data_IF_213306692696
#
_entry.id   IF_213306692696
#
_cell.length_a   1.000
_cell.length_b   1.000
_cell.length_c   1.000
_cell.angle_alpha   90.00
_cell.angle_beta   90.00
_cell.angle_gamma   90.00
#
_symmetry.space_group_name_H-M   'P 1'
#
loop_
_entity.id
_entity.type
_entity.pdbx_description
1 polymer ?
#
# COMPACT_ATOMS: atom_id res chain seq x y z
N UNK A 1 -29.61 -41.20 28.19
CA UNK A 1 -28.41 -41.15 27.16
C UNK A 1 -29.14 -41.35 25.36
N UNK A 2 -29.77 -42.47 25.34
CA UNK A 2 -29.50 -42.82 23.85
C UNK A 2 -30.66 -41.82 22.91
N UNK A 3 -31.40 -41.02 23.58
CA UNK A 3 -32.49 -39.63 23.52
C UNK A 3 -31.39 -38.49 22.80
N UNK A 4 -30.46 -38.07 23.17
CA UNK A 4 -29.79 -37.00 23.26
C UNK A 4 -28.84 -37.41 21.75
N UNK A 5 -28.39 -38.38 21.68
CA UNK A 5 -27.52 -38.67 20.25
C UNK A 5 -28.76 -39.02 19.65
N UNK A 6 -29.93 -39.30 19.03
CA UNK A 6 -30.44 -39.15 18.09
C UNK A 6 -31.41 -37.63 17.63
N UNK A 7 -31.07 -36.71 18.57
CA UNK A 7 -30.97 -35.12 17.90
C UNK A 7 -30.07 -34.51 17.45
N UNK A 8 -28.96 -35.20 17.69
CA UNK A 8 -27.38 -34.35 17.01
C UNK A 8 -27.13 -34.93 15.81
N UNK A 9 -27.76 -35.93 15.43
CA UNK A 9 -27.64 -37.01 14.04
C UNK A 9 -28.76 -36.15 13.09
N UNK A 10 -30.09 -35.60 13.70
CA UNK A 10 -31.01 -35.26 12.76
C UNK A 10 -30.42 -33.93 12.80
N UNK A 11 -29.79 -32.55 13.74
CA UNK A 11 -29.59 -31.96 13.38
C UNK A 11 -28.53 -31.31 11.91
N UNK A 12 -27.31 -32.37 13.02
CA UNK A 12 -26.32 -32.71 11.10
C UNK A 12 -26.76 -33.37 10.44
N UNK A 13 -27.86 -33.91 9.92
CA UNK A 13 -28.82 -34.22 8.39
C UNK A 13 -29.16 -33.05 8.04
N UNK A 14 -29.93 -32.49 8.86
CA UNK A 14 -30.80 -30.99 8.07
C UNK A 14 -29.70 -29.72 7.75
N UNK A 15 -28.71 -29.43 8.68
CA UNK A 15 -27.53 -28.73 7.92
C UNK A 15 -26.86 -29.08 6.84
N UNK A 16 -26.21 -30.79 6.56
CA UNK A 16 -25.96 -30.57 5.22
C UNK A 16 -26.85 -30.93 3.99
N UNK A 17 -28.21 -30.93 4.11
CA UNK A 17 -29.56 -30.79 3.09
C UNK A 17 -29.80 -29.15 2.80
N UNK A 18 -28.84 -28.50 3.83
CA UNK A 18 -29.23 -26.79 3.73
C UNK A 18 -28.23 -26.70 2.30
N UNK A 19 -26.75 -27.17 2.57
CA UNK A 19 -25.39 -26.77 2.11
C UNK A 19 -25.51 -27.48 0.59
N UNK A 20 -26.26 -28.80 0.34
CA UNK A 20 -26.42 -29.51 -0.82
C UNK A 20 -27.40 -28.86 -1.82
N UNK A 21 -28.67 -28.15 -1.41
CA UNK A 21 -29.09 -27.04 -1.86
C UNK A 21 -28.86 -25.80 -2.59
N UNK A 22 -27.88 -25.31 -2.29
CA UNK A 22 -27.12 -24.04 -2.35
C UNK A 22 -26.12 -24.86 -3.69
N UNK A 23 -25.81 -26.06 -3.08
CA UNK A 23 -24.63 -26.46 -4.59
C UNK A 23 -25.32 -26.64 -5.60
N UNK A 24 -26.80 -26.82 -5.99
CA UNK A 24 -26.98 -26.92 -7.32
C UNK A 24 -27.20 -25.87 -7.74
N UNK A 25 -27.91 -24.68 -7.32
CA UNK A 25 -27.98 -23.48 -7.54
C UNK A 25 -26.58 -22.85 -8.07
N UNK A 26 -25.62 -22.96 -7.28
CA UNK A 26 -24.25 -22.77 -7.90
C UNK A 26 -23.72 -23.61 -9.04
N UNK A 27 -24.26 -24.60 -9.14
CA UNK A 27 -24.49 -25.40 -10.65
C UNK A 27 -25.19 -24.68 -11.74
N UNK A 28 -26.04 -24.25 -11.43
CA UNK A 28 -27.14 -24.00 -12.31
C UNK A 28 -26.61 -22.58 -13.12
N UNK A 29 -26.27 -21.90 -11.88
CA UNK A 29 -25.74 -20.32 -12.05
C UNK A 29 -24.26 -20.50 -12.78
N UNK A 30 -22.98 -21.33 -12.65
CA UNK A 30 -21.59 -21.36 -12.74
C UNK A 30 -22.16 -22.20 -14.47
N UNK A 31 -22.50 -22.79 -14.65
CA UNK A 31 -23.21 -23.47 -15.71
C UNK A 31 -23.92 -22.32 -17.14
N UNK A 32 -24.66 -21.54 -16.32
CA UNK A 32 -25.35 -20.18 -16.80
C UNK A 32 -24.23 -19.14 -17.38
N UNK A 33 -23.18 -19.09 -16.64
CA UNK A 33 -21.93 -18.48 -17.18
C UNK A 33 -21.05 -18.93 -18.17
N UNK A 34 -20.99 -20.40 -18.09
CA UNK A 34 -20.42 -21.06 -18.91
C UNK A 34 -21.10 -21.30 -20.32
N UNK A 35 -22.47 -21.08 -20.36
CA UNK A 35 -22.88 -21.12 -21.68
C UNK A 35 -23.20 -19.04 -22.15
N UNK A 36 -22.97 -18.30 -21.43
CA UNK A 36 -23.03 -16.96 -21.82
C UNK A 36 -21.97 -16.99 -22.48
N UNK A 37 -20.66 -17.25 -21.93
CA UNK A 37 -19.38 -16.46 -22.53
C UNK A 37 -18.90 -17.52 -23.45
N UNK A 38 -19.69 -18.55 -23.74
CA UNK A 38 -19.27 -19.47 -25.15
C UNK A 38 -18.89 -18.76 -26.78
N UNK A 39 -18.86 -17.21 -26.40
CA UNK A 39 -18.23 -16.12 -27.24
C UNK A 39 -18.07 -15.41 -27.30
N UNK A 40 -17.27 -15.16 -26.23
CA UNK A 40 -16.36 -14.32 -25.29
C UNK A 40 -14.65 -14.55 -25.38
N UNK A 41 -14.75 -14.51 -26.36
CA UNK A 41 -12.83 -14.46 -26.40
C UNK A 41 -12.00 -13.82 -25.62
N UNK A 42 -11.99 -14.09 -24.39
CA UNK A 42 -11.23 -12.72 -23.36
C UNK A 42 -9.43 -12.94 -23.73
N UNK A 43 -9.71 -11.60 -24.70
CA UNK A 43 -8.29 -11.20 -25.42
C UNK A 43 -7.24 -12.07 -24.26
N UNK A 44 -6.12 -12.59 -24.76
CA UNK A 44 -4.78 -12.95 -23.77
C UNK A 44 -4.49 -11.61 -23.17
N UNK A 45 -4.48 -11.41 -21.93
CA UNK A 45 -3.94 -10.29 -21.40
C UNK A 45 -2.63 -9.56 -21.84
N UNK A 46 -2.88 -8.55 -21.83
CA UNK A 46 -1.52 -7.78 -22.94
C UNK A 46 -0.39 -8.07 -22.02
N UNK A 47 0.94 -8.73 -22.69
CA UNK A 47 2.25 -8.47 -22.27
C UNK A 47 2.54 -7.56 -21.04
N UNK A 48 2.68 -8.16 -19.83
CA UNK A 48 3.12 -7.81 -18.43
C UNK A 48 3.72 -6.37 -19.09
N UNK A 49 3.99 -5.14 -18.62
CA UNK A 49 4.41 -4.16 -19.02
C UNK A 49 6.02 -4.08 -18.57
N UNK A 50 6.85 -3.86 -19.78
CA UNK A 50 8.46 -3.73 -19.24
C UNK A 50 8.21 -3.35 -17.93
N UNK A 51 9.28 -3.33 -16.80
CA UNK A 51 9.28 -2.47 -15.54
C UNK A 51 9.91 -0.99 -16.03
N UNK A 52 11.39 -1.55 -16.78
CA UNK A 52 11.67 -0.04 -17.61
C UNK A 52 10.88 1.09 -18.47
N UNK A 53 9.62 0.52 -19.02
CA UNK A 53 8.74 1.37 -19.56
C UNK A 53 7.59 1.98 -18.46
N UNK A 54 7.22 1.27 -17.69
CA UNK A 54 6.44 1.38 -16.20
C UNK A 54 7.20 2.78 -15.43
N UNK A 55 9.04 2.52 -15.33
CA UNK A 55 9.51 3.38 -14.08
C UNK A 55 10.52 4.00 -14.86
N UNK A 56 10.88 4.49 -15.97
CA UNK A 56 11.65 5.01 -16.51
C UNK A 56 11.11 6.69 -17.10
N UNK A 57 12.18 7.30 -17.34
CA UNK A 57 11.92 9.01 -16.88
C UNK A 57 12.56 9.21 -18.40
N UNK A 58 11.71 10.23 -18.78
CA UNK A 58 12.38 11.06 -19.77
C UNK A 58 13.40 11.93 -19.32
N UNK A 59 14.16 12.77 -20.26
CA UNK A 59 15.29 13.59 -20.03
C UNK A 59 14.81 14.43 -19.11
N UNK A 60 14.01 15.11 -19.77
CA UNK A 60 13.25 16.82 -18.61
C UNK A 60 12.75 16.06 -17.30
N UNK A 61 11.82 14.93 -17.16
CA UNK A 61 11.33 14.73 -15.98
C UNK A 61 12.81 13.98 -14.92
N UNK A 62 13.78 13.56 -15.67
CA UNK A 62 15.09 12.99 -14.84
C UNK A 62 15.69 14.49 -14.01
N UNK A 63 15.74 15.30 -15.79
CA UNK A 63 16.60 16.63 -15.00
C UNK A 63 15.79 16.84 -13.88
N UNK A 64 14.35 17.25 -13.94
CA UNK A 64 13.89 17.67 -12.58
C UNK A 64 13.52 17.44 -11.47
N UNK A 65 13.90 15.59 -11.43
CA UNK A 65 13.97 15.06 -10.47
C UNK A 65 15.24 15.10 -9.69
N UNK A 66 16.37 15.38 -10.32
CA UNK A 66 17.34 15.59 -9.61
C UNK A 66 17.66 16.86 -9.37
N UNK A 67 16.49 17.70 -9.38
CA UNK A 67 17.05 19.03 -8.49
C UNK A 67 16.77 19.04 -7.17
N UNK A 68 16.20 18.17 -6.65
CA UNK A 68 15.97 17.57 -5.00
C UNK A 68 17.14 17.10 -4.27
N UNK A 69 17.93 16.20 -5.09
CA UNK A 69 19.05 15.95 -5.33
C UNK A 69 20.29 16.66 -4.17
N UNK A 70 20.99 17.10 -3.58
CA UNK A 70 22.45 17.26 -3.18
C UNK A 70 23.38 16.41 -4.32
N UNK A 71 24.72 17.71 -4.40
CA UNK A 71 25.45 17.50 -5.68
C UNK A 71 26.24 15.79 -5.11
N UNK A 72 26.28 15.72 -4.29
CA UNK A 72 26.67 13.93 -3.69
C UNK A 72 25.94 13.17 -4.05
N UNK A 73 24.84 12.98 -3.67
CA UNK A 73 23.40 12.01 -3.75
C UNK A 73 24.03 11.82 -5.72
N UNK A 74 23.31 13.33 -6.30
CA UNK A 74 23.84 13.43 -7.41
C UNK A 74 24.92 12.09 -8.59
N UNK A 75 25.83 12.36 -7.67
CA UNK A 75 27.37 12.03 -8.18
C UNK A 75 27.10 10.54 -7.92
N UNK A 76 26.48 9.84 -6.80
CA UNK A 76 26.74 8.58 -6.42
C UNK A 76 25.30 7.73 -7.21
N UNK A 77 24.10 8.19 -7.72
CA UNK A 77 23.01 8.16 -8.68
C UNK A 77 23.55 7.95 -10.11
N UNK A 78 24.71 8.82 -10.14
CA UNK A 78 25.37 8.32 -11.85
C UNK A 78 25.96 7.44 -11.88
N UNK A 79 26.64 6.41 -10.72
CA UNK A 79 27.32 5.58 -10.45
C UNK A 79 26.36 4.41 -10.09
N UNK A 80 25.51 4.45 -10.38
CA UNK A 80 24.02 3.33 -9.76
C UNK A 80 23.71 3.33 -10.93
N UNK A 81 23.51 4.53 -12.25
CA UNK A 81 22.35 4.48 -13.34
C UNK A 81 23.27 3.52 -14.20
N UNK A 82 24.69 3.54 -14.46
CA UNK A 82 25.71 3.17 -15.30
C UNK A 82 25.57 1.55 -14.95
N UNK A 83 25.61 0.93 -13.80
CA UNK A 83 25.66 -0.38 -13.27
C UNK A 83 24.50 -0.94 -13.25
N UNK A 84 23.14 -0.11 -12.88
CA UNK A 84 21.41 -0.73 -12.90
C UNK A 84 20.93 0.21 -13.25
N UNK A 85 20.35 0.40 -14.03
CA UNK A 85 19.50 1.43 -14.58
C UNK A 85 18.09 1.49 -13.81
N UNK A 86 17.83 0.28 -13.55
CA UNK A 86 16.42 0.26 -12.63
C UNK A 86 16.39 0.55 -11.36
N UNK A 87 17.43 0.13 -10.32
CA UNK A 87 17.47 0.89 -9.00
C UNK A 87 18.08 2.37 -9.25
N UNK A 88 18.70 3.23 -10.15
CA UNK A 88 18.52 4.37 -10.44
C UNK A 88 17.19 4.91 -10.56
N UNK A 89 16.50 4.36 -11.08
CA UNK A 89 15.14 5.04 -11.38
C UNK A 89 14.20 4.49 -10.22
N UNK A 90 14.30 3.59 -9.74
CA UNK A 90 13.62 3.50 -8.24
C UNK A 90 14.31 4.36 -7.43
N UNK A 91 15.47 4.84 -6.88
CA UNK A 91 16.03 5.83 -6.01
C UNK A 91 15.20 7.02 -6.04
N UNK A 92 15.34 7.68 -7.78
CA UNK A 92 14.80 8.66 -8.24
C UNK A 92 13.44 8.95 -8.14
N UNK A 93 12.84 8.33 -8.48
CA UNK A 93 11.31 8.03 -8.18
C UNK A 93 10.82 8.47 -6.91
N UNK A 94 11.62 7.49 -5.71
CA UNK A 94 11.08 7.50 -4.47
C UNK A 94 11.33 8.95 -3.89
N UNK A 95 12.41 9.44 -4.34
CA UNK A 95 12.51 10.93 -3.88
C UNK A 95 10.88 12.31 -4.53
N UNK A 96 11.33 12.10 -5.95
CA UNK A 96 10.38 12.67 -6.73
C UNK A 96 9.13 12.55 -6.68
N UNK A 97 8.48 11.31 -6.68
CA UNK A 97 6.66 11.03 -6.00
C UNK A 97 6.48 11.70 -4.71
N UNK A 98 6.64 11.55 -3.56
CA UNK A 98 7.46 12.45 -2.18
C UNK A 98 6.62 13.66 -2.94
N UNK A 99 7.42 14.39 -3.17
CA UNK A 99 6.89 16.15 -3.87
C UNK A 99 5.91 16.36 -4.03
N UNK A 100 5.53 15.41 -5.26
CA UNK A 100 4.56 15.26 -6.22
C UNK A 100 3.15 15.39 -5.52
N UNK A 101 2.96 14.84 -4.18
CA UNK A 101 2.27 14.75 -3.27
C UNK A 101 1.42 16.17 -2.29
N UNK A 102 2.88 17.23 -2.64
CA UNK A 102 2.93 18.15 -1.79
C UNK A 102 2.01 19.25 -2.06
N UNK A 103 1.92 19.31 -3.52
CA UNK A 103 1.10 20.55 -4.20
C UNK A 103 -0.38 20.95 -3.90
N UNK A 104 -0.84 19.52 -3.09
CA UNK A 104 -2.27 19.43 -2.92
C UNK A 104 -2.47 21.05 -1.99
N UNK A 105 -3.68 22.24 -2.51
CA UNK A 105 -3.99 22.76 -1.45
C UNK A 105 -4.65 22.38 -0.75
N UNK A 106 -4.17 22.70 0.95
CA UNK A 106 -5.04 22.08 2.17
C UNK A 106 -3.89 20.86 2.98
N UNK A 107 -2.78 20.17 2.02
CA UNK A 107 -1.88 19.22 2.58
C UNK A 107 -0.58 20.07 3.36
N UNK A 108 -0.70 21.14 3.42
CA UNK A 108 0.51 22.05 4.00
C UNK A 108 0.70 21.82 5.74
N UNK A 109 -0.69 21.72 6.16
CA UNK A 109 -1.00 21.15 8.04
C UNK A 109 -0.69 19.73 8.43
N UNK A 110 -0.26 19.09 6.88
CA UNK A 110 -0.22 17.69 7.73
C UNK A 110 1.51 16.91 7.01
N UNK A 111 2.56 18.07 6.93
CA UNK A 111 3.66 17.78 6.47
C UNK A 111 4.15 18.38 7.72
N UNK A 112 4.87 17.05 8.16
CA UNK A 112 5.88 17.07 9.88
C UNK A 112 7.21 17.45 9.38
N UNK A 113 7.50 18.65 9.42
CA UNK A 113 9.01 18.88 9.06
C UNK A 113 10.51 17.55 9.14
N UNK A 114 9.79 17.62 10.49
CA UNK A 114 10.98 16.59 10.89
C UNK A 114 10.62 14.91 10.17
N UNK A 115 9.65 14.39 10.19
CA UNK A 115 9.10 12.90 9.07
C UNK A 115 9.90 13.83 8.07
N UNK A 116 9.86 14.79 7.10
CA UNK A 116 10.52 15.25 5.68
C UNK A 116 11.98 15.26 6.22
N UNK A 117 13.01 15.26 7.14
CA UNK A 117 14.23 15.34 6.81
C UNK A 117 14.60 14.16 7.01
N UNK A 118 13.71 13.11 7.96
CA UNK A 118 13.97 11.98 8.03
C UNK A 118 14.22 11.00 7.07
N UNK A 119 12.90 11.08 6.08
CA UNK A 119 12.89 9.95 4.95
C UNK A 119 13.82 10.36 3.98
N UNK A 120 14.21 11.92 3.96
CA UNK A 120 15.73 12.26 3.21
C UNK A 120 16.70 11.75 3.42
N UNK A 121 17.04 11.30 4.49
CA UNK A 121 18.19 10.79 5.29
C UNK A 121 17.91 9.15 4.70
N UNK A 122 16.53 8.56 4.80
CA UNK A 122 16.58 7.48 4.12
C UNK A 122 16.89 6.86 3.05
N UNK A 123 16.31 8.11 2.40
CA UNK A 123 16.71 7.91 0.75
C UNK A 123 18.27 8.32 0.66
N UNK A 124 18.97 9.29 1.04
CA UNK A 124 20.17 9.86 0.65
C UNK A 124 21.48 8.39 1.28
N UNK A 125 20.91 7.80 2.53
CA UNK A 125 21.27 6.21 3.04
C UNK A 125 21.31 4.92 1.97
N UNK A 126 19.78 5.33 1.18
CA UNK A 126 19.77 4.24 0.11
C UNK A 126 20.73 3.84 -0.80
N UNK A 127 21.09 5.91 -1.30
CA UNK A 127 21.53 5.98 -2.23
C UNK A 127 23.03 5.66 -1.93
N UNK A 128 23.57 5.70 -0.94
CA UNK A 128 25.15 5.62 -0.42
C UNK A 128 25.42 3.97 -0.19
N UNK A 129 24.63 3.37 0.24
CA UNK A 129 24.50 1.96 0.30
C UNK A 129 24.58 1.08 -0.50
N UNK A 130 23.89 1.35 -1.98
CA UNK A 130 24.23 1.00 -3.34
C UNK A 130 25.22 1.31 -4.24
N UNK A 131 25.87 2.76 -4.09
CA UNK A 131 26.88 3.01 -4.35
C UNK A 131 27.94 2.45 -3.82
N UNK A 132 28.23 1.56 -2.61
CA UNK A 132 29.29 1.64 -2.21
C UNK A 132 29.03 -0.16 -2.44
N UNK A 133 27.56 -0.58 -2.66
CA UNK A 133 27.65 -2.14 -3.22
C UNK A 133 28.05 -2.28 -4.36
N UNK A 134 28.15 -1.39 -5.42
CA UNK A 134 28.73 -1.45 -6.50
C UNK A 134 30.18 -1.34 -6.64
N UNK A 135 30.91 -0.43 -5.23
CA UNK A 135 31.86 0.17 -5.32
C UNK A 135 32.74 -1.34 -5.00
N UNK A 136 32.13 -1.98 -4.27
CA UNK A 136 32.35 -3.32 -3.27
C UNK A 136 32.79 -4.49 -4.78
N UNK A 137 31.45 -4.54 -5.20
CA UNK A 137 31.96 -5.67 -6.25
C UNK A 137 32.83 -5.16 -7.26
N UNK A 138 33.81 -3.72 -7.43
CA UNK A 138 34.57 -3.21 -8.80
C UNK A 138 35.56 -3.17 -8.04
N UNK A 139 35.75 -3.27 -6.08
CA UNK A 139 37.01 -3.38 -5.17
C UNK A 139 38.02 -4.23 -5.64
N UNK A 140 39.43 -4.13 -5.37
CA UNK A 140 40.67 -4.80 -5.30
C UNK A 140 40.36 -5.40 -3.81
N UNK A 141 41.08 -6.46 -3.08
CA UNK A 141 40.57 -7.11 -2.29
C UNK A 141 41.20 -6.27 -0.83
N UNK A 142 42.43 -5.42 -0.75
CA UNK A 142 42.72 -4.34 0.18
C UNK A 142 41.75 -3.27 0.35
N UNK A 143 40.84 -2.96 -0.94
CA UNK A 143 40.04 -2.14 -0.49
C UNK A 143 38.61 -2.78 0.04
N UNK A 144 37.91 -3.56 -0.54
CA UNK A 144 36.73 -4.47 -0.35
C UNK A 144 36.54 -4.42 1.62
N UNK A 145 37.93 -4.70 2.69
CA UNK A 145 37.64 -4.88 4.40
C UNK A 145 36.77 -3.46 4.23
N UNK A 146 37.44 -2.24 4.20
CA UNK A 146 37.19 -0.78 4.18
C UNK A 146 35.61 -0.75 3.97
N UNK A 147 35.16 -0.71 2.47
CA UNK A 147 33.72 -0.80 2.16
C UNK A 147 32.82 -1.18 2.69
N UNK A 148 33.56 -2.99 2.93
CA UNK A 148 32.19 -3.82 3.42
C UNK A 148 32.13 -3.05 5.22
N UNK A 149 33.12 -2.76 5.98
CA UNK A 149 32.91 -2.22 7.19
C UNK A 149 31.72 -0.62 6.82
N UNK A 150 32.39 0.32 6.15
CA UNK A 150 31.68 1.35 5.55
C UNK A 150 30.06 1.29 5.12
N UNK A 151 29.73 -0.12 4.78
CA UNK A 151 28.73 -0.10 4.58
C UNK A 151 27.55 -1.16 5.62
N UNK A 152 28.23 -2.37 6.46
CA UNK A 152 27.33 -2.02 7.44
C UNK A 152 27.42 -0.87 8.28
N UNK A 153 28.51 0.12 8.97
CA UNK A 153 28.19 1.11 9.17
C UNK A 153 26.18 1.78 8.78
N UNK A 154 26.42 2.11 7.42
CA UNK A 154 25.06 2.85 7.44
C UNK A 154 23.93 1.93 7.15
N UNK A 155 24.49 0.49 6.75
CA UNK A 155 23.26 -0.59 6.67
C UNK A 155 22.41 -0.35 8.18
N UNK A 156 23.22 -0.21 9.42
CA UNK A 156 23.02 -0.12 10.61
C UNK A 156 22.16 0.95 11.24
N UNK A 157 22.14 2.07 10.64
CA UNK A 157 21.97 3.29 10.26
C UNK A 157 20.41 3.45 9.56
N UNK A 158 20.15 3.57 8.84
CA UNK A 158 19.24 2.97 7.88
C UNK A 158 18.84 1.59 8.35
N UNK A 159 18.93 0.98 8.93
CA UNK A 159 17.90 0.13 9.70
C UNK A 159 17.15 0.19 10.89
N UNK A 160 18.08 1.37 11.78
CA UNK A 160 17.10 1.59 12.87
C UNK A 160 16.63 2.93 12.90
N UNK A 161 16.55 3.84 11.46
CA UNK A 161 15.67 4.67 10.81
C UNK A 161 14.52 4.30 10.28
N UNK A 162 14.68 3.06 9.52
CA UNK A 162 13.53 2.37 8.74
C UNK A 162 12.60 1.66 10.46
N UNK A 163 13.14 1.08 10.89
CA UNK A 163 12.12 0.46 12.33
C UNK A 163 11.79 1.61 13.40
N UNK A 164 12.23 2.88 13.15
CA UNK A 164 12.01 3.94 14.03
C UNK A 164 9.98 4.45 13.17
N UNK A 165 10.58 4.32 11.89
CA UNK A 165 9.48 4.60 11.43
C UNK A 165 7.73 3.55 11.27
N UNK A 166 8.38 2.39 11.01
CA UNK A 166 7.54 1.14 11.60
C UNK A 166 6.86 1.51 12.39
N UNK A 167 7.63 1.96 13.92
CA UNK A 167 7.08 1.94 15.04
C UNK A 167 5.92 2.87 15.14
N UNK A 168 6.37 4.17 14.17
CA UNK A 168 5.37 5.36 14.50
C UNK A 168 4.17 5.10 13.54
N UNK A 169 4.48 4.47 12.15
CA UNK A 169 3.24 3.80 11.45
C UNK A 169 2.38 3.17 12.18
N UNK A 170 2.91 1.86 13.18
CA UNK A 170 2.14 1.07 14.27
C UNK A 170 1.03 2.14 15.09
N UNK A 171 2.04 2.71 16.04
CA UNK A 171 1.03 3.97 16.93
C UNK A 171 -0.03 4.68 15.85
N UNK A 172 0.37 5.59 14.61
CA UNK A 172 -0.65 6.12 14.25
C UNK A 172 -1.89 5.13 14.01
N UNK A 173 -1.27 3.97 13.18
CA UNK A 173 -2.45 3.09 13.04
C UNK A 173 -3.31 2.31 14.21
N UNK A 174 -2.69 2.31 15.14
CA UNK A 174 -3.20 1.43 16.50
C UNK A 174 -4.54 2.83 16.78
N UNK A 175 -3.66 4.47 16.88
CA UNK A 175 -5.15 5.84 17.00
C UNK A 175 -6.04 5.55 16.31
N UNK A 176 -5.65 5.62 14.63
CA UNK A 176 -7.09 5.54 13.73
C UNK A 176 -7.75 4.15 14.17
N UNK A 177 -7.22 2.90 14.29
CA UNK A 177 -8.19 1.86 14.78
C UNK A 177 -9.04 1.82 16.32
N UNK A 178 -8.66 3.01 17.25
CA UNK A 178 -9.21 3.24 18.51
C UNK A 178 -10.29 4.13 17.92
N UNK A 179 -10.39 5.36 16.95
CA UNK A 179 -11.10 6.40 16.74
C UNK A 179 -12.38 5.40 15.67
N UNK A 180 -12.10 4.73 15.06
CA UNK A 180 -12.60 3.60 14.53
C UNK A 180 -13.75 3.16 15.10
N UNK A 181 -13.29 2.49 16.17
CA UNK A 181 -13.67 1.50 16.78
C UNK A 181 -14.87 2.39 17.48
N UNK A 182 -14.11 3.61 18.15
CA UNK A 182 -15.32 4.71 18.69
C UNK A 182 -16.57 5.05 18.97
N UNK A 183 -15.92 5.38 16.76
CA UNK A 183 -17.45 5.85 16.11
C UNK A 183 -18.25 4.61 15.33
N UNK A 184 -17.86 3.67 15.47
CA UNK A 184 -18.69 2.31 15.08
C UNK A 184 -19.75 2.18 16.27
N UNK A 185 -18.92 1.89 18.00
CA UNK A 185 -20.02 1.65 18.83
C UNK A 185 -20.61 2.72 18.93
N UNK A 186 -20.52 4.23 18.83
CA UNK A 186 -21.86 5.21 18.59
C UNK A 186 -22.31 5.41 17.90
N UNK A 187 -21.99 4.55 16.73
CA UNK A 187 -23.43 3.87 15.41
C UNK A 187 -23.92 3.32 15.95
N UNK A 188 -23.58 2.28 16.41
CA UNK A 188 -23.91 1.28 17.17
C UNK A 188 -25.01 1.22 17.71
N UNK A 189 -25.12 2.34 18.99
CA UNK A 189 -25.81 2.90 20.34
C UNK A 189 -26.86 4.05 19.48
N UNK A 190 -26.73 4.27 18.28
CA UNK A 190 -27.53 5.45 17.82
C UNK A 190 -28.61 4.53 16.90
N UNK A 191 -28.04 3.43 16.71
CA UNK A 191 -28.70 2.52 15.33
C UNK A 191 -30.09 3.35 14.81
N UNK A 192 -30.92 2.99 15.91
CA UNK A 192 -32.24 3.55 16.38
C UNK A 192 -33.10 4.25 15.76
N UNK A 193 -32.24 5.33 16.29
CA UNK A 193 -32.38 6.75 15.57
C UNK A 193 -31.85 7.17 14.03
N UNK A 194 -31.20 7.00 14.29
CA UNK A 194 -30.15 6.81 12.52
C UNK A 194 -31.46 6.40 11.72
N UNK A 195 -31.80 4.95 12.00
CA UNK A 195 -33.00 4.56 11.30
C UNK A 195 -34.35 5.28 10.90
N UNK A 196 -34.47 5.46 12.05
CA UNK A 196 -36.05 6.29 12.64
C UNK A 196 -36.10 7.80 11.92
N UNK A 197 -34.20 8.83 11.78
CA UNK A 197 -34.55 9.83 11.25
C UNK A 197 -34.57 9.59 9.63
N UNK A 198 -33.85 8.50 8.98
CA UNK A 198 -33.82 7.89 7.93
C UNK A 198 -35.20 7.56 7.32
N UNK A 199 -35.99 6.99 7.93
CA UNK A 199 -37.52 6.63 7.83
C UNK A 199 -38.00 8.25 7.46
N UNK A 200 -38.27 8.80 8.97
CA UNK A 200 -38.88 9.92 8.70
C UNK A 200 -38.43 11.01 7.29
N UNK A 201 -37.07 11.19 6.87
CA UNK A 201 -36.44 11.70 5.59
C UNK A 201 -37.16 11.21 4.20
N UNK A 202 -37.11 10.01 4.39
CA UNK A 202 -38.38 9.34 3.42
C UNK A 202 -39.38 8.96 3.18
N UNK A 203 -40.02 8.88 4.16
CA UNK A 203 -41.91 9.05 4.42
C UNK A 203 -42.22 10.58 4.15
N UNK A 204 -41.24 11.84 3.98
CA UNK A 204 -41.87 13.37 3.85
C UNK A 204 -42.10 13.62 5.66
N UNK A 205 -42.05 12.92 6.59
CA UNK A 205 -42.03 13.40 7.63
C UNK A 205 -41.21 14.10 8.42
N UNK A 206 -40.05 14.51 7.87
CA UNK A 206 -38.98 15.06 8.25
C UNK A 206 -39.16 16.64 7.84
N UNK A 207 -39.81 17.68 8.96
CA UNK A 207 -39.90 19.00 8.95
C UNK A 207 -38.84 19.89 8.54
N UNK A 208 -37.97 19.88 7.64
CA UNK A 208 -37.18 20.76 7.76
C UNK A 208 -37.23 21.30 5.75
N UNK A 209 -37.07 22.76 5.96
CA UNK A 209 -36.84 23.92 5.05
C UNK A 209 -37.58 23.28 3.35
N UNK A 210 -38.78 23.61 3.33
CA UNK A 210 -38.83 24.18 1.65
C UNK A 210 -38.04 25.35 1.73
N UNK A 211 -37.56 25.30 0.61
CA UNK A 211 -36.32 26.77 0.19
C UNK A 211 -37.55 27.43 -0.74
N UNK A 212 -38.91 27.81 -0.77
CA UNK A 212 -39.79 28.32 -1.43
C UNK A 212 -39.34 30.11 -1.52
#
# INVERSE_FOLDING_TARGET
MKKTILLLIFTVTVSAQVYLKDADVYREYADSIKNSVRGFVIPDPPAPLNPLELFGMDEKDESTALKNFSDKEIKLLKEIKEADKMKYYELLNRKRFRFSFVDFPGSEKLINKKENEREDKIIGLEIETEALSIQYKNASDNQKDKIKSDLKSKLNVLFDLKEEDKKREVESLEKKLKELKTSLEARKKNKDEIVNRRVRELTGESKYLRWD
#
